data_IF_120776460271
#
_entry.id   IF_120776460271
#
_cell.length_a   1.000
_cell.length_b   1.000
_cell.length_c   1.000
_cell.angle_alpha   90.00
_cell.angle_beta   90.00
_cell.angle_gamma   90.00
#
_symmetry.space_group_name_H-M   'P 1'
#
loop_
_entity.id
_entity.type
_entity.pdbx_description
1 polymer ?
#
# COMPACT_ATOMS: atom_id res chain seq x y z
N UNK A 1 -5.74 10.76 52.52
CA UNK A 1 -5.69 9.83 52.04
C UNK A 1 -7.43 9.55 52.19
N UNK A 2 -8.21 10.00 51.00
CA UNK A 2 -9.92 9.79 51.37
C UNK A 2 -10.03 8.72 49.65
N UNK A 3 -10.48 7.46 49.88
CA UNK A 3 -10.71 6.46 49.43
C UNK A 3 -12.52 7.01 49.20
N UNK A 4 -12.99 6.90 48.00
CA UNK A 4 -14.50 7.39 48.03
C UNK A 4 -15.18 6.22 46.88
N UNK A 5 -14.90 5.31 47.32
CA UNK A 5 -16.28 3.75 46.63
C UNK A 5 -17.28 4.44 46.28
N UNK A 6 -17.96 3.52 45.20
CA UNK A 6 -19.22 3.43 44.78
C UNK A 6 -19.83 4.00 43.05
N UNK A 7 -20.61 3.55 42.51
CA UNK A 7 -21.23 2.21 42.65
C UNK A 7 -21.74 1.96 41.11
N UNK A 8 -21.46 0.94 40.78
CA UNK A 8 -22.01 -0.12 39.61
C UNK A 8 -23.61 0.94 39.32
N UNK A 9 -23.66 1.04 37.88
CA UNK A 9 -24.75 1.07 36.91
C UNK A 9 -24.97 0.49 35.65
N UNK A 10 -25.14 -0.25 35.60
CA UNK A 10 -25.50 -1.83 34.08
C UNK A 10 -26.97 -1.40 33.65
N UNK A 11 -27.26 -0.71 32.48
CA UNK A 11 -28.39 -0.90 31.73
C UNK A 11 -28.01 -0.44 30.12
N UNK A 12 -28.60 -1.29 29.74
CA UNK A 12 -29.29 -2.29 29.05
C UNK A 12 -29.68 -2.78 27.76
N UNK A 13 -29.55 -3.88 26.95
CA UNK A 13 -29.67 -4.96 26.00
C UNK A 13 -30.63 -4.86 25.64
N UNK A 14 -31.42 -4.06 24.35
CA UNK A 14 -32.82 -4.55 23.68
C UNK A 14 -32.57 -4.84 22.47
N UNK A 15 -32.26 -5.82 21.75
CA UNK A 15 -33.31 -6.62 21.76
C UNK A 15 -34.30 -5.65 20.81
N UNK A 16 -34.95 -6.02 19.29
CA UNK A 16 -34.90 -6.93 17.92
C UNK A 16 -35.82 -6.51 17.37
N UNK A 17 -35.75 -6.91 16.02
CA UNK A 17 -36.77 -7.02 14.82
C UNK A 17 -36.96 -6.33 13.91
N UNK A 18 -36.68 -7.16 12.69
CA UNK A 18 -37.50 -6.01 11.18
C UNK A 18 -36.00 -6.87 10.15
N UNK A 19 -36.32 -8.04 9.67
CA UNK A 19 -37.18 -8.73 8.40
C UNK A 19 -37.88 -7.36 7.43
N UNK A 20 -36.72 -7.46 6.44
CA UNK A 20 -37.71 -7.82 4.95
C UNK A 20 -36.88 -7.92 4.28
N UNK A 21 -36.90 -8.98 3.01
CA UNK A 21 -36.39 -9.30 1.74
C UNK A 21 -36.73 -8.54 0.39
N UNK A 22 -36.53 -8.68 -0.29
CA UNK A 22 -36.56 -8.49 -2.30
C UNK A 22 -35.71 -7.58 -2.99
N UNK A 23 -35.22 -8.76 -3.35
CA UNK A 23 -35.07 -9.09 -4.96
C UNK A 23 -34.15 -8.24 -6.17
N UNK A 24 -33.36 -8.67 -6.15
CA UNK A 24 -32.94 -9.34 -7.72
C UNK A 24 -32.96 -8.19 -9.07
N UNK A 25 -32.56 -8.69 -10.01
CA UNK A 25 -32.26 -8.64 -11.57
C UNK A 25 -31.52 -7.50 -11.77
N UNK A 26 -30.06 -7.68 -12.05
CA UNK A 26 -29.12 -6.76 -12.82
C UNK A 26 -28.45 -7.64 -13.94
N UNK A 27 -28.77 -7.83 -15.38
CA UNK A 27 -28.53 -8.56 -16.36
C UNK A 27 -27.59 -7.00 -17.01
N UNK A 28 -25.88 -7.25 -16.83
CA UNK A 28 -25.03 -6.46 -17.60
C UNK A 28 -24.42 -7.54 -18.12
N UNK A 29 -24.46 -7.63 -19.79
CA UNK A 29 -24.15 -8.18 -20.74
C UNK A 29 -23.60 -6.99 -21.73
N UNK A 30 -22.13 -6.52 -21.28
CA UNK A 30 -21.10 -5.58 -22.42
C UNK A 30 -20.19 -6.65 -22.92
N UNK A 31 -20.49 -6.99 -24.69
CA UNK A 31 -19.92 -7.26 -25.61
C UNK A 31 -17.80 -6.53 -24.91
N UNK A 32 -17.10 -7.18 -25.35
CA UNK A 32 -15.55 -7.09 -26.03
C UNK A 32 -15.12 -8.17 -26.77
N UNK A 33 -14.82 -8.30 -27.47
CA UNK A 33 -13.74 -9.20 -28.72
C UNK A 33 -12.04 -8.80 -28.36
N UNK A 34 -11.64 -9.94 -28.07
CA UNK A 34 -10.33 -9.86 -28.41
C UNK A 34 -9.60 -10.14 -30.24
N UNK A 35 -8.98 -8.85 -30.81
CA UNK A 35 -8.36 -8.87 -31.84
C UNK A 35 -6.91 -9.52 -31.53
N UNK A 36 -6.45 -10.99 -32.20
CA UNK A 36 -5.44 -11.36 -32.51
C UNK A 36 -4.68 -10.60 -33.68
N UNK A 37 -3.29 -10.19 -33.85
CA UNK A 37 -2.38 -9.69 -34.32
C UNK A 37 -1.73 -11.08 -35.01
N UNK A 38 -1.83 -11.16 -36.04
CA UNK A 38 -1.01 -11.98 -36.75
C UNK A 38 0.64 -11.82 -37.06
N UNK A 39 0.86 -13.53 -36.75
CA UNK A 39 2.57 -13.79 -36.85
C UNK A 39 2.56 -13.41 -38.90
N UNK A 40 3.27 -12.47 -39.02
CA UNK A 40 4.49 -12.71 -40.41
C UNK A 40 5.52 -13.30 -40.13
N UNK A 41 6.27 -14.53 -41.18
CA UNK A 41 6.87 -15.14 -41.66
C UNK A 41 8.00 -14.18 -42.20
N UNK A 42 9.27 -14.53 -42.88
CA UNK A 42 9.64 -14.27 -43.97
C UNK A 42 11.09 -15.03 -43.75
N UNK A 43 10.91 -16.51 -44.59
CA UNK A 43 11.75 -17.67 -45.14
C UNK A 43 12.44 -16.95 -46.11
N UNK A 44 13.84 -17.78 -45.97
CA UNK A 44 15.03 -17.69 -47.38
C UNK A 44 16.12 -16.89 -47.42
N UNK A 45 17.36 -17.63 -47.92
CA UNK A 45 17.19 -18.84 -48.94
C UNK A 45 19.11 -19.20 -48.86
N UNK A 46 19.40 -20.49 -48.77
CA UNK A 46 20.58 -21.17 -49.10
C UNK A 46 21.60 -20.07 -50.12
N UNK A 47 23.09 -20.35 -50.14
CA UNK A 47 23.84 -20.34 -50.67
C UNK A 47 24.12 -20.29 -52.19
N UNK A 48 25.90 -19.89 -52.85
CA UNK A 48 26.93 -20.66 -52.80
C UNK A 48 28.21 -20.58 -52.87
N UNK A 49 29.17 -21.31 -52.68
CA UNK A 49 30.87 -20.98 -52.15
C UNK A 49 31.69 -20.97 -53.80
N UNK A 50 32.89 -20.49 -53.34
CA UNK A 50 33.70 -20.76 -54.13
C UNK A 50 35.26 -20.80 -52.74
N UNK A 51 36.44 -21.02 -52.23
CA UNK A 51 37.41 -21.08 -52.52
C UNK A 51 38.59 -20.49 -52.36
N UNK A 52 39.95 -20.76 -51.21
CA UNK A 52 40.49 -21.66 -50.93
C UNK A 52 41.95 -21.23 -50.36
N UNK A 53 42.55 -22.19 -49.47
CA UNK A 53 44.01 -22.43 -49.35
C UNK A 53 45.08 -21.25 -48.26
N UNK A 54 45.83 -21.26 -47.40
CA UNK A 54 46.82 -22.77 -46.91
C UNK A 54 47.60 -22.12 -45.84
N UNK A 55 47.69 -22.89 -44.66
CA UNK A 55 48.72 -23.40 -43.85
C UNK A 55 49.32 -22.48 -42.72
N UNK A 56 49.32 -23.00 -41.30
CA UNK A 56 50.29 -23.15 -40.23
C UNK A 56 50.14 -21.55 -39.37
N UNK A 57 49.70 -22.02 -37.99
CA UNK A 57 50.28 -21.92 -37.18
C UNK A 57 49.70 -21.57 -35.48
N UNK A 58 49.67 -22.73 -34.76
CA UNK A 58 49.16 -22.84 -33.21
C UNK A 58 50.05 -22.10 -32.25
N UNK A 59 49.93 -21.40 -31.02
CA UNK A 59 48.94 -22.07 -30.51
C UNK A 59 48.44 -21.08 -29.38
N UNK A 60 47.68 -21.46 -28.91
CA UNK A 60 46.98 -21.01 -27.45
C UNK A 60 45.93 -20.14 -27.23
N UNK A 61 44.68 -20.57 -26.22
CA UNK A 61 44.42 -19.46 -25.37
C UNK A 61 43.24 -18.51 -26.14
N UNK A 62 41.91 -19.22 -25.98
CA UNK A 62 41.08 -18.47 -25.25
C UNK A 62 39.27 -19.35 -25.41
N UNK A 63 39.24 -20.18 -24.50
CA UNK A 63 37.53 -20.39 -23.80
C UNK A 63 37.92 -19.40 -22.72
N UNK A 64 36.95 -18.46 -23.00
CA UNK A 64 36.18 -17.63 -21.90
C UNK A 64 35.01 -17.47 -22.87
N UNK A 65 33.88 -18.46 -22.59
CA UNK A 65 32.67 -18.01 -22.07
C UNK A 65 32.30 -16.40 -22.21
N UNK A 66 31.59 -15.80 -23.21
CA UNK A 66 30.88 -15.04 -23.35
C UNK A 66 29.33 -14.90 -22.45
N UNK A 67 30.21 -15.03 -21.33
CA UNK A 67 28.59 -14.69 -19.82
C UNK A 67 28.82 -13.15 -19.03
N UNK A 68 28.53 -12.44 -19.90
CA UNK A 68 28.67 -11.02 -20.18
C UNK A 68 27.08 -10.25 -19.72
N UNK A 69 26.58 -10.48 -18.72
CA UNK A 69 25.99 -9.86 -17.83
C UNK A 69 24.91 -8.97 -18.31
N UNK A 70 23.79 -9.51 -18.72
CA UNK A 70 22.79 -8.69 -18.74
C UNK A 70 22.39 -8.03 -17.69
N UNK A 71 22.89 -6.47 -17.81
CA UNK A 71 22.19 -5.56 -16.28
C UNK A 71 20.82 -5.93 -16.45
N UNK A 72 20.32 -6.41 -15.38
CA UNK A 72 19.01 -6.72 -14.57
C UNK A 72 18.79 -5.25 -14.49
N UNK A 73 18.37 -4.38 -15.03
CA UNK A 73 17.48 -3.54 -15.08
C UNK A 73 15.97 -4.37 -14.91
N UNK A 74 15.74 -4.80 -13.85
CA UNK A 74 14.80 -4.48 -12.81
C UNK A 74 14.45 -2.85 -12.75
N UNK A 75 14.17 -2.70 -14.06
CA UNK A 75 13.47 -1.21 -13.66
C UNK A 75 12.36 -1.90 -12.79
N UNK A 76 12.63 -1.94 -11.57
CA UNK A 76 11.00 -1.18 -10.68
C UNK A 76 9.84 -0.31 -11.55
N UNK A 77 9.21 -0.95 -11.98
CA UNK A 77 7.98 -0.89 -12.31
C UNK A 77 7.66 0.35 -10.94
N UNK A 78 8.11 1.62 -11.16
CA UNK A 78 7.97 2.52 -9.81
C UNK A 78 6.74 3.14 -10.66
N UNK A 79 5.66 2.49 -10.62
CA UNK A 79 4.23 3.25 -10.63
C UNK A 79 3.78 3.21 -9.16
N UNK A 80 4.31 4.07 -8.16
CA UNK A 80 4.19 4.28 -6.37
C UNK A 80 2.79 4.70 -6.51
N UNK A 81 2.35 3.78 -6.05
CA UNK A 81 1.24 4.06 -5.22
C UNK A 81 1.39 5.38 -4.73
N UNK A 82 0.54 6.66 -4.05
CA UNK A 82 0.53 7.01 -3.21
C UNK A 82 0.21 7.10 -1.93
N UNK A 83 0.91 6.81 -1.03
CA UNK A 83 0.63 6.71 0.28
C UNK A 83 0.86 8.03 0.95
N UNK A 84 -0.47 8.67 1.36
CA UNK A 84 0.19 10.34 2.36
C UNK A 84 -0.23 9.84 3.87
N UNK A 85 -0.20 10.59 4.95
CA UNK A 85 -0.65 10.40 5.82
C UNK A 85 -0.61 11.79 5.99
N UNK A 86 -1.76 12.35 6.82
CA UNK A 86 -1.98 13.81 7.17
C UNK A 86 -2.69 13.87 8.55
N UNK A 87 -1.92 14.79 9.46
CA UNK A 87 -2.59 14.62 10.75
C UNK A 87 -3.73 16.07 10.44
N UNK A 88 -4.16 15.43 11.50
CA UNK A 88 -5.96 15.72 12.01
C UNK A 88 -5.82 15.89 13.36
N UNK A 89 -7.26 16.59 13.81
CA UNK A 89 -7.94 17.00 14.89
C UNK A 89 -9.23 17.08 15.16
N UNK A 90 -9.98 17.31 16.42
CA UNK A 90 -11.57 17.39 16.07
C UNK A 90 -11.71 18.67 16.09
N UNK A 91 -10.79 19.88 16.42
CA UNK A 91 -10.84 20.98 16.73
C UNK A 91 -11.12 21.96 15.76
N UNK A 92 -11.73 22.78 15.08
CA UNK A 92 -11.26 23.76 13.78
C UNK A 92 -10.13 24.69 14.52
N UNK A 93 -9.25 25.15 13.09
CA UNK A 93 -8.19 25.80 13.38
C UNK A 93 -7.62 26.65 12.33
N UNK A 94 -6.37 27.46 12.37
CA UNK A 94 -6.27 28.16 11.22
C UNK A 94 -5.64 27.38 9.99
N UNK A 95 -5.80 27.31 8.97
CA UNK A 95 -4.66 26.68 7.74
C UNK A 95 -5.23 24.74 8.06
N UNK A 96 -6.24 24.81 8.65
CA UNK A 96 -6.70 23.03 8.32
C UNK A 96 -8.07 23.19 7.49
N UNK A 97 -7.70 22.28 6.95
CA UNK A 97 -8.72 21.43 5.71
C UNK A 97 -10.24 20.48 6.59
N UNK A 98 -11.17 21.15 6.11
CA UNK A 98 -12.40 20.01 7.24
C UNK A 98 -12.63 18.72 6.13
N UNK A 99 -12.17 17.42 7.12
CA UNK A 99 -13.05 16.06 6.20
C UNK A 99 -13.83 15.95 7.10
N UNK A 100 -14.74 15.09 6.11
CA UNK A 100 -16.01 14.68 6.57
C UNK A 100 -15.81 13.12 6.13
N UNK A 101 -15.76 12.48 7.65
CA UNK A 101 -15.58 11.20 7.24
C UNK A 101 -16.74 10.31 7.38
N UNK A 102 -17.73 10.79 7.79
CA UNK A 102 -19.13 10.20 7.85
C UNK A 102 -19.89 10.94 8.29
N UNK A 103 -21.38 11.05 7.88
CA UNK A 103 -22.45 12.05 8.02
C UNK A 103 -22.44 12.86 9.88
N UNK A 104 -22.08 11.97 10.41
CA UNK A 104 -21.81 12.61 12.26
C UNK A 104 -20.52 12.82 12.61
N UNK A 105 -19.35 12.82 11.83
CA UNK A 105 -17.94 12.57 12.39
C UNK A 105 -17.23 13.27 11.31
N UNK A 106 -16.55 14.34 11.57
CA UNK A 106 -15.92 15.43 11.24
C UNK A 106 -14.70 15.69 11.75
N UNK A 107 -13.22 15.68 11.14
CA UNK A 107 -12.19 16.01 11.15
C UNK A 107 -11.47 17.33 10.29
N UNK A 108 -10.24 17.94 11.11
CA UNK A 108 -9.70 18.91 10.62
C UNK A 108 -8.33 18.70 10.33
N UNK A 109 -7.99 18.40 9.23
CA UNK A 109 -6.70 18.03 9.10
C UNK A 109 -5.89 18.95 8.46
N UNK A 110 -4.47 19.28 8.59
CA UNK A 110 -3.30 19.38 7.98
C UNK A 110 -3.38 19.24 6.54
N UNK A 111 -3.56 20.11 5.33
CA UNK A 111 -3.65 19.92 4.05
C UNK A 111 -1.83 19.68 3.63
N UNK A 112 -1.08 19.45 3.94
CA UNK A 112 0.11 19.06 3.63
C UNK A 112 0.61 17.41 4.51
N UNK A 113 0.86 16.58 3.78
CA UNK A 113 0.99 15.51 4.61
C UNK A 113 2.52 15.49 5.28
N UNK A 114 2.25 14.92 6.57
CA UNK A 114 3.28 14.68 7.61
C UNK A 114 4.27 13.48 7.46
N UNK A 115 3.81 12.44 6.69
CA UNK A 115 4.30 11.13 6.41
C UNK A 115 3.82 10.59 5.17
N UNK A 116 4.96 10.21 4.40
CA UNK A 116 4.51 10.01 2.64
C UNK A 116 5.15 8.44 2.39
N UNK A 117 4.79 7.46 1.22
CA UNK A 117 5.63 6.62 0.99
C UNK A 117 6.91 6.86 0.87
N UNK A 118 7.40 8.22 0.29
CA UNK A 118 8.75 8.37 0.82
C UNK A 118 9.44 7.81 1.88
N UNK A 119 8.66 7.81 3.04
CA UNK A 119 9.08 8.07 4.45
C UNK A 119 8.99 6.41 4.63
N UNK A 120 8.53 5.44 3.59
CA UNK A 120 7.84 4.46 4.13
C UNK A 120 9.37 3.08 3.13
N UNK A 121 9.95 2.35 4.19
CA UNK A 121 10.66 1.22 3.47
C UNK A 121 10.02 -0.19 3.01
N UNK A 122 8.55 -0.65 3.99
CA UNK A 122 8.04 -1.16 3.51
C UNK A 122 6.89 -1.36 4.04
N UNK A 123 5.67 -2.57 4.04
CA UNK A 123 4.35 -2.81 4.79
C UNK A 123 4.16 -4.24 4.69
N UNK A 124 3.97 -4.74 5.62
CA UNK A 124 3.66 -6.07 5.92
C UNK A 124 2.63 -6.55 6.83
N UNK A 125 1.89 -7.37 5.94
CA UNK A 125 0.32 -7.65 6.72
C UNK A 125 0.69 -8.45 7.88
N UNK A 126 0.17 -8.48 8.98
CA UNK A 126 1.01 -9.70 10.35
C UNK A 126 -0.58 -9.64 10.89
N UNK A 127 -0.40 -10.94 11.47
CA UNK A 127 -1.40 -11.61 12.81
C UNK A 127 -0.74 -11.90 13.95
N UNK A 128 -1.30 -11.80 14.91
CA UNK A 128 -0.25 -12.08 16.19
C UNK A 128 -1.31 -13.52 16.87
N UNK A 129 -0.87 -13.46 17.60
CA UNK A 129 -1.27 -15.17 18.16
C UNK A 129 -2.78 -15.00 18.95
N UNK A 130 -3.05 -13.89 19.16
CA UNK A 130 -4.86 -13.94 19.75
C UNK A 130 -5.53 -13.39 18.21
N UNK A 131 -5.07 -14.21 16.81
CA UNK A 131 -5.58 -13.79 15.67
C UNK A 131 -6.01 -12.23 15.05
N UNK A 132 -5.72 -10.96 16.52
CA UNK A 132 -5.55 -9.71 15.68
C UNK A 132 -4.82 -9.55 14.36
N UNK A 133 -5.62 -8.96 13.32
CA UNK A 133 -4.76 -8.70 11.81
C UNK A 133 -4.31 -7.33 11.95
N UNK A 134 -3.09 -6.82 11.80
CA UNK A 134 -2.36 -5.65 11.19
C UNK A 134 -1.51 -5.58 9.90
N UNK A 135 -1.63 -4.17 9.37
CA UNK A 135 -1.03 -3.47 8.45
C UNK A 135 0.74 -2.84 9.46
N UNK A 136 1.52 -3.37 9.46
CA UNK A 136 2.89 -3.04 10.05
C UNK A 136 3.51 -2.04 9.18
N UNK A 137 3.75 -0.85 9.10
CA UNK A 137 4.21 0.25 8.35
C UNK A 137 5.55 0.18 8.61
N UNK A 138 6.53 -0.13 8.66
CA UNK A 138 7.71 -0.13 8.38
C UNK A 138 8.76 1.27 7.63
N UNK A 139 8.98 2.28 8.34
CA UNK A 139 9.78 3.66 8.01
C UNK A 139 11.13 3.31 7.67
N UNK A 140 11.66 4.22 6.72
CA UNK A 140 13.03 4.26 6.57
C UNK A 140 13.23 5.35 7.54
N UNK A 141 15.46 5.54 8.03
CA UNK A 141 15.70 6.26 9.06
C UNK A 141 14.56 7.52 8.91
N UNK A 142 14.43 8.53 7.76
CA UNK A 142 14.16 9.83 8.09
C UNK A 142 12.82 9.47 8.20
N UNK A 143 11.84 8.88 7.67
CA UNK A 143 10.49 8.43 8.30
C UNK A 143 10.18 7.97 9.42
N UNK A 144 11.29 7.32 10.16
CA UNK A 144 11.47 7.06 11.75
C UNK A 144 11.15 8.33 12.36
N UNK A 145 12.13 8.96 12.42
CA UNK A 145 12.39 10.23 12.98
C UNK A 145 11.14 11.29 12.66
N UNK A 146 10.79 11.36 11.68
CA UNK A 146 9.49 12.38 11.41
C UNK A 146 7.96 11.64 11.86
N UNK A 147 8.09 9.89 12.29
CA UNK A 147 7.21 9.48 12.78
C UNK A 147 7.21 9.74 14.76
N UNK A 148 8.19 9.41 14.64
CA UNK A 148 8.54 9.94 16.15
C UNK A 148 8.06 10.94 16.68
N UNK A 149 8.68 12.49 16.31
CA UNK A 149 8.23 13.38 15.87
C UNK A 149 7.12 13.58 16.33
N UNK A 150 6.12 13.58 15.09
CA UNK A 150 4.79 13.76 15.05
C UNK A 150 3.72 13.60 16.06
N UNK A 151 4.23 11.82 16.46
CA UNK A 151 3.09 11.19 17.21
C UNK A 151 3.56 11.24 18.57
N UNK A 152 4.44 12.28 19.07
CA UNK A 152 4.94 12.69 20.45
C UNK A 152 4.48 14.17 20.61
N UNK A 153 4.32 15.14 19.53
CA UNK A 153 3.82 16.05 18.94
C UNK A 153 2.08 16.20 19.45
N UNK A 154 1.93 15.38 18.86
CA UNK A 154 0.27 14.98 18.56
C UNK A 154 -0.49 13.81 19.25
N UNK A 155 0.18 14.17 20.36
CA UNK A 155 -1.25 12.65 21.36
C UNK A 155 -2.50 13.19 21.24
N UNK A 156 -3.37 12.25 21.07
CA UNK A 156 -4.66 12.44 21.40
C UNK A 156 -5.38 13.11 19.84
N UNK A 157 -4.28 13.62 18.62
CA UNK A 157 -5.03 13.75 17.30
C UNK A 157 -4.96 12.41 16.77
N UNK A 158 -5.61 12.79 14.87
CA UNK A 158 -5.54 11.75 14.36
C UNK A 158 -4.93 11.57 13.46
N UNK A 159 -4.45 10.66 12.57
CA UNK A 159 -3.85 10.08 11.32
C UNK A 159 -5.08 9.90 10.63
N UNK A 160 -4.54 10.68 8.81
CA UNK A 160 -5.92 10.11 8.11
C UNK A 160 -4.58 9.64 7.35
N UNK A 161 -4.90 8.43 6.91
CA UNK A 161 -4.15 7.22 6.22
C UNK A 161 -5.04 6.90 4.64
N UNK A 162 -4.40 7.55 3.51
CA UNK A 162 -4.74 7.23 2.34
C UNK A 162 -3.77 6.44 1.29
N UNK A 163 -4.38 5.99 0.22
CA UNK A 163 -3.89 5.63 -0.44
C UNK A 163 -4.36 5.81 -2.43
N UNK A 164 -3.78 6.74 -2.55
CA UNK A 164 -4.27 6.66 -4.47
C UNK A 164 -5.34 7.82 -3.80
N UNK A 165 -5.46 8.67 -2.83
CA UNK A 165 -6.48 9.41 -2.56
C UNK A 165 -7.52 8.95 -1.91
N UNK A 166 -7.95 7.92 -1.80
CA UNK A 166 -8.67 7.20 -0.98
C UNK A 166 -8.41 6.62 0.38
N UNK A 167 -9.49 6.98 1.35
CA UNK A 167 -9.15 6.99 2.83
C UNK A 167 -9.14 5.67 3.09
N UNK A 168 -8.10 4.74 3.60
CA UNK A 168 -7.45 3.92 4.27
C UNK A 168 -7.99 3.33 6.05
N UNK A 169 -7.62 4.21 6.74
CA UNK A 169 -8.39 4.61 7.82
C UNK A 169 -7.90 6.17 8.83
N UNK A 170 -8.09 5.91 9.64
CA UNK A 170 -8.29 7.46 10.43
C UNK A 170 -7.61 6.62 12.27
N UNK A 171 -6.86 6.67 12.42
CA UNK A 171 -6.28 5.87 13.77
C UNK A 171 -6.05 7.13 14.65
N UNK A 172 -6.58 6.87 15.53
CA UNK A 172 -6.24 7.81 16.70
C UNK A 172 -4.43 7.84 17.63
N UNK A 173 -3.55 8.73 17.53
CA UNK A 173 -2.06 8.68 18.08
C UNK A 173 -2.36 8.53 19.46
N UNK A 174 -2.36 7.45 20.41
CA UNK A 174 -2.45 6.79 21.39
C UNK A 174 -1.48 6.77 21.94
N UNK A 175 0.53 6.58 21.31
CA UNK A 175 1.30 5.98 21.90
C UNK A 175 2.26 6.94 20.87
N UNK A 176 3.65 6.89 20.88
CA UNK A 176 4.55 7.75 20.67
C UNK A 176 5.33 5.99 19.82
N UNK A 177 5.79 6.59 18.69
CA UNK A 177 6.38 5.52 17.66
C UNK A 177 7.96 5.72 17.58
N UNK A 178 8.63 5.39 18.28
CA UNK A 178 10.29 5.66 18.22
C UNK A 178 10.95 4.36 17.82
N UNK A 179 10.62 3.40 17.46
CA UNK A 179 10.78 2.37 17.02
C UNK A 179 10.95 2.36 15.50
N UNK A 180 10.36 3.31 14.66
CA UNK A 180 9.95 3.11 13.39
C UNK A 180 8.96 2.51 12.38
N UNK A 181 8.51 1.97 13.06
CA UNK A 181 7.34 1.05 12.82
C UNK A 181 6.10 1.76 13.61
N UNK A 182 4.53 2.03 12.50
CA UNK A 182 3.50 1.80 13.03
C UNK A 182 2.51 0.95 12.49
N UNK A 183 2.19 -0.27 13.49
CA UNK A 183 1.10 -0.74 13.29
C UNK A 183 -0.64 0.15 12.94
N UNK A 184 -1.32 -0.75 12.05
CA UNK A 184 -2.20 -0.09 11.67
C UNK A 184 -3.20 -1.58 12.32
N UNK A 185 -4.03 -1.52 12.59
CA UNK A 185 -5.00 -2.61 13.13
C UNK A 185 -6.02 -2.73 11.98
N UNK A 186 -6.61 -3.51 11.49
CA UNK A 186 -7.54 -4.32 10.27
C UNK A 186 -8.64 -5.21 10.22
N UNK A 187 -9.71 -5.24 9.84
CA UNK A 187 -10.56 -6.21 10.36
C UNK A 187 -10.64 -7.74 10.38
N UNK A 188 -9.63 -7.80 9.12
CA UNK A 188 -9.81 -9.35 8.77
C UNK A 188 -8.26 -9.35 7.60
N UNK A 189 -8.02 -10.74 7.62
CA UNK A 189 -6.71 -10.90 6.76
C UNK A 189 -7.10 -10.02 4.94
N UNK A 190 -8.58 -10.21 4.68
CA UNK A 190 -8.54 -10.03 3.18
C UNK A 190 -8.87 -8.76 3.27
N UNK A 191 -9.53 -7.47 4.10
CA UNK A 191 -8.73 -6.36 4.63
C UNK A 191 -7.66 -6.28 4.21
N UNK A 192 -6.86 -6.53 5.09
CA UNK A 192 -4.96 -6.48 4.69
C UNK A 192 -4.48 -6.67 3.69
N UNK A 193 -5.29 -7.92 2.47
CA UNK A 193 -4.91 -8.18 1.25
C UNK A 193 -5.24 -6.97 0.22
N UNK A 194 -6.27 -6.57 0.76
CA UNK A 194 -6.74 -5.65 -0.61
C UNK A 194 -6.28 -4.32 -0.11
N UNK A 195 -5.82 -3.96 0.94
CA UNK A 195 -4.96 -2.51 1.25
C UNK A 195 -3.65 -2.84 0.54
N UNK A 196 -2.80 -3.87 1.15
CA UNK A 196 -1.91 -4.33 0.20
C UNK A 196 -1.80 -4.40 -1.26
N UNK A 197 -2.96 -4.91 -1.61
CA UNK A 197 -3.06 -4.93 -3.12
C UNK A 197 -2.80 -3.21 -3.92
N UNK A 198 -3.88 -2.59 -2.90
CA UNK A 198 -4.34 -1.22 -3.61
C UNK A 198 -2.70 -0.26 -3.42
N UNK A 199 -2.17 -0.52 -2.38
CA UNK A 199 -0.96 -0.35 -2.24
C UNK A 199 0.05 -0.51 -3.63
N UNK A 200 0.28 -1.95 -3.81
CA UNK A 200 1.09 -2.35 -4.95
C UNK A 200 1.02 -1.85 -6.67
N UNK A 201 -0.33 -1.66 -6.64
CA UNK A 201 -0.88 -0.73 -7.66
C UNK A 201 -0.58 0.36 -7.76
N UNK A 202 0.23 1.31 -8.74
CA UNK A 202 0.19 2.64 -9.04
C UNK A 202 -1.56 2.91 -8.99
N UNK A 203 -1.20 4.61 -9.07
CA UNK A 203 -2.51 5.20 -9.05
C UNK A 203 -2.08 5.69 -10.84
N UNK A 204 -3.61 4.78 -11.40
CA UNK A 204 -3.84 5.39 -12.85
C UNK A 204 -3.19 4.20 -13.85
N UNK A 205 -4.17 3.78 -14.61
CA UNK A 205 -3.73 3.50 -16.14
C UNK A 205 -4.98 4.53 -16.42
#
# INVERSE_FOLDING_TARGET
MSISTSMTAMVKREALRGLALASLLGLAACQQMPSKGTSSARTGSAQPAAQQASTAQQPAQQSAQQSAQQPRQQAANNTTPNITFHLAQVRPGNGLAQVQLNQNTRLYAVPQPVLTQADLRQIVPMQNKNGQVFLRFDFNQQGAAKLAKVTREAQGNYLIISAQGKLISVPKISATYDGGSFPLPVASVDEAQAISRLIRQPAGR
#
